data_IF_338996356683
#
_entry.id   IF_338996356683
#
_cell.length_a   1.000
_cell.length_b   1.000
_cell.length_c   1.000
_cell.angle_alpha   90.00
_cell.angle_beta   90.00
_cell.angle_gamma   90.00
#
_symmetry.space_group_name_H-M   'P 1'
#
loop_
_entity.id
_entity.type
_entity.pdbx_description
1 polymer ?
#
# COMPACT_ATOMS: atom_id res chain seq x y z
N UNK A 1 9.77 4.44 -34.72
CA UNK A 1 8.80 3.56 -34.64
C UNK A 1 7.80 4.11 -34.98
N UNK A 2 6.81 3.44 -35.55
CA UNK A 2 5.37 3.60 -35.93
C UNK A 2 5.03 4.12 -34.64
N UNK A 3 3.90 5.13 -34.35
CA UNK A 3 3.26 5.56 -33.41
C UNK A 3 2.47 4.41 -33.04
N UNK A 4 1.79 3.25 -33.46
CA UNK A 4 1.12 2.40 -32.82
C UNK A 4 2.01 1.77 -32.55
N UNK A 5 3.41 0.42 -32.99
CA UNK A 5 3.93 -0.40 -32.06
C UNK A 5 4.70 0.61 -30.93
N UNK A 6 5.16 2.14 -30.78
CA UNK A 6 5.41 2.82 -29.52
C UNK A 6 4.07 2.56 -28.89
N UNK A 7 3.13 2.91 -29.17
CA UNK A 7 1.74 2.36 -27.70
C UNK A 7 1.65 1.51 -27.31
N UNK A 8 1.74 0.38 -28.36
CA UNK A 8 1.36 -1.37 -27.45
C UNK A 8 2.62 -1.41 -26.93
N UNK A 9 3.90 -1.25 -27.17
CA UNK A 9 4.99 -1.03 -26.18
C UNK A 9 4.92 -0.28 -24.95
N UNK A 10 4.56 0.87 -24.54
CA UNK A 10 4.39 1.55 -23.55
C UNK A 10 3.28 1.34 -23.13
N UNK A 11 2.18 0.88 -23.69
CA UNK A 11 1.08 0.16 -22.53
C UNK A 11 1.67 -1.42 -21.90
N UNK A 12 2.11 -1.85 -22.89
CA UNK A 12 2.56 -3.12 -22.49
C UNK A 12 3.73 -3.16 -20.97
N UNK A 13 4.51 -2.04 -21.25
CA UNK A 13 5.66 -1.61 -19.99
C UNK A 13 4.65 -1.06 -19.07
N UNK A 14 3.75 -0.02 -19.32
CA UNK A 14 3.47 0.32 -17.96
C UNK A 14 2.50 -0.72 -17.46
N UNK A 15 1.59 -1.35 -17.83
CA UNK A 15 1.58 -2.73 -17.31
C UNK A 15 2.05 -3.56 -16.76
N UNK A 16 3.09 -3.75 -16.94
CA UNK A 16 3.97 -4.59 -16.62
C UNK A 16 4.89 -3.67 -15.08
N UNK A 17 5.52 -2.59 -15.31
CA UNK A 17 6.11 -1.67 -14.58
C UNK A 17 4.89 -1.16 -13.23
N UNK A 18 3.57 -1.33 -13.52
CA UNK A 18 2.62 -1.46 -12.47
C UNK A 18 2.78 -2.63 -11.25
N UNK A 19 2.51 -4.00 -12.23
CA UNK A 19 3.01 -4.83 -11.56
C UNK A 19 4.23 -4.96 -10.27
N UNK A 20 5.13 -4.62 -11.07
CA UNK A 20 6.04 -4.56 -10.12
C UNK A 20 6.45 -3.36 -9.35
N UNK A 21 5.77 -2.46 -9.86
CA UNK A 21 5.73 -1.49 -8.33
C UNK A 21 4.65 -2.02 -7.65
N UNK A 22 3.77 -2.62 -7.82
CA UNK A 22 3.15 -3.13 -6.72
C UNK A 22 3.30 -4.02 -5.86
N UNK A 23 4.01 -4.96 -6.31
CA UNK A 23 4.69 -5.96 -5.22
C UNK A 23 6.02 -4.98 -4.76
N UNK A 24 6.92 -4.28 -5.20
CA UNK A 24 7.48 -3.32 -4.18
C UNK A 24 6.64 -2.76 -3.31
N UNK A 25 5.76 -1.94 -3.34
CA UNK A 25 5.15 -1.58 -2.94
C UNK A 25 4.22 -2.14 -1.33
N UNK A 26 4.06 -3.09 -1.75
CA UNK A 26 3.42 -4.39 -0.94
C UNK A 26 4.12 -4.58 -0.11
N UNK A 27 5.56 -4.81 -0.43
CA UNK A 27 6.68 -5.33 0.29
C UNK A 27 7.01 -3.95 1.41
N UNK A 28 7.61 -2.61 0.70
CA UNK A 28 7.20 -1.10 1.55
C UNK A 28 6.04 -1.03 2.63
N UNK A 29 4.67 -1.47 1.97
CA UNK A 29 3.63 -1.21 2.85
C UNK A 29 3.84 -2.22 4.55
N UNK A 30 4.02 -3.40 4.13
CA UNK A 30 4.48 -4.21 5.31
C UNK A 30 5.14 -3.73 6.28
N UNK A 31 6.26 -3.15 5.74
CA UNK A 31 7.36 -2.73 6.73
C UNK A 31 7.00 -1.18 7.37
N UNK A 32 6.18 -0.83 6.89
CA UNK A 32 5.30 0.32 7.09
C UNK A 32 4.51 0.10 8.56
N UNK A 33 5.32 0.28 9.61
CA UNK A 33 4.38 -0.08 10.90
C UNK A 33 3.95 1.59 11.52
N UNK A 34 3.99 2.61 11.01
CA UNK A 34 3.40 3.86 11.67
C UNK A 34 3.07 4.64 10.41
N UNK A 35 2.02 5.45 10.68
CA UNK A 35 1.17 5.93 9.32
C UNK A 35 2.20 7.36 9.25
N UNK A 36 3.26 7.77 10.03
CA UNK A 36 4.80 8.30 9.49
C UNK A 36 5.25 7.82 8.62
N UNK A 37 5.85 6.62 9.13
CA UNK A 37 6.61 5.88 8.05
C UNK A 37 6.32 5.79 6.92
N UNK A 38 4.84 5.36 6.80
CA UNK A 38 4.21 5.28 5.32
C UNK A 38 4.57 6.68 4.71
N UNK A 39 4.05 8.26 5.16
CA UNK A 39 4.02 9.13 4.61
C UNK A 39 5.51 9.42 3.88
N UNK A 40 6.69 8.82 5.22
CA UNK A 40 8.54 8.81 4.55
C UNK A 40 8.37 8.22 3.24
N UNK A 41 7.39 6.70 3.06
CA UNK A 41 8.15 5.62 2.11
C UNK A 41 7.25 6.29 0.72
N UNK A 42 6.44 6.73 0.73
CA UNK A 42 5.29 7.48 -0.32
C UNK A 42 6.34 8.54 -1.36
N UNK A 43 6.89 9.94 -0.26
CA UNK A 43 7.88 10.70 -0.50
C UNK A 43 9.26 10.16 -0.85
N UNK A 44 9.32 9.29 -0.38
CA UNK A 44 10.70 8.35 -1.04
C UNK A 44 10.25 7.94 -2.57
N UNK A 45 9.70 7.03 -2.38
CA UNK A 45 8.98 6.43 -3.52
C UNK A 45 8.64 7.39 -4.98
N UNK A 46 7.91 9.09 -4.39
CA UNK A 46 7.94 10.05 -5.36
C UNK A 46 9.56 10.73 -5.78
N UNK A 47 10.04 10.91 -5.04
CA UNK A 47 11.52 11.09 -5.03
C UNK A 47 12.19 9.90 -6.03
N UNK A 48 12.46 9.18 -5.91
CA UNK A 48 13.20 8.22 -6.29
C UNK A 48 12.56 8.03 -7.91
N UNK A 49 11.18 8.11 -7.99
CA UNK A 49 10.27 8.33 -9.57
C UNK A 49 10.61 9.64 -10.00
N UNK A 50 10.73 10.68 -9.82
CA UNK A 50 11.29 12.38 -10.19
C UNK A 50 12.73 12.08 -10.53
N UNK A 51 13.35 11.38 -9.84
CA UNK A 51 15.16 10.95 -10.44
C UNK A 51 15.17 10.45 -11.33
N UNK A 52 14.81 9.45 -11.49
CA UNK A 52 14.47 8.18 -12.13
C UNK A 52 13.74 8.74 -13.29
N UNK A 53 12.96 9.82 -13.32
CA UNK A 53 12.72 10.28 -14.84
C UNK A 53 13.35 11.67 -15.22
N UNK A 54 14.07 11.46 -14.56
CA UNK A 54 15.42 13.01 -14.91
C UNK A 54 16.05 11.98 -15.88
N UNK A 55 16.61 11.05 -14.85
CA UNK A 55 17.97 10.10 -15.70
C UNK A 55 17.49 9.53 -16.91
N UNK A 56 16.12 8.84 -17.51
CA UNK A 56 15.92 8.27 -18.10
C UNK A 56 14.83 9.49 -19.64
N UNK A 57 15.33 10.44 -19.41
CA UNK A 57 14.69 11.23 -20.04
C UNK A 57 15.11 11.17 -21.55
N UNK A 58 16.11 11.18 -21.93
CA UNK A 58 16.11 10.78 -23.32
C UNK A 58 15.30 9.63 -23.87
N UNK A 59 14.66 8.99 -23.43
CA UNK A 59 14.46 7.76 -24.02
C UNK A 59 12.32 7.69 -23.12
N UNK A 60 11.75 8.24 -24.22
CA UNK A 60 10.44 8.12 -24.12
C UNK A 60 9.61 7.66 -23.96
N UNK A 61 10.34 6.13 -24.48
CA UNK A 61 9.03 4.92 -23.67
C UNK A 61 9.29 4.62 -22.24
N UNK A 62 10.39 4.91 -21.81
CA UNK A 62 10.48 4.58 -20.57
C UNK A 62 9.75 5.24 -19.34
N UNK A 63 9.15 6.38 -19.91
CA UNK A 63 8.28 7.17 -18.89
C UNK A 63 7.15 6.44 -18.30
N UNK A 64 6.52 5.37 -19.57
CA UNK A 64 5.46 4.80 -19.49
C UNK A 64 6.03 3.57 -18.12
N UNK A 65 7.20 3.62 -18.28
CA UNK A 65 7.87 2.48 -16.97
C UNK A 65 7.58 3.16 -15.31
N UNK A 66 8.15 4.22 -15.58
CA UNK A 66 8.31 4.95 -14.10
C UNK A 66 6.94 5.33 -13.64
N UNK A 67 6.10 5.93 -14.52
CA UNK A 67 5.08 6.09 -13.93
C UNK A 67 4.09 4.92 -13.60
N UNK A 68 4.16 3.87 -14.64
CA UNK A 68 3.30 2.68 -14.37
C UNK A 68 4.00 1.97 -12.88
N UNK A 69 5.31 2.13 -12.36
CA UNK A 69 5.84 1.19 -11.20
C UNK A 69 5.61 2.62 -10.13
N UNK A 70 5.67 3.99 -10.42
CA UNK A 70 5.01 4.58 -9.21
C UNK A 70 3.78 4.20 -9.25
N UNK A 71 2.86 4.27 -9.92
CA UNK A 71 1.68 3.99 -9.16
C UNK A 71 0.93 2.82 -8.50
N UNK A 72 2.07 1.88 -9.46
CA UNK A 72 2.12 0.66 -8.71
C UNK A 72 2.29 0.79 -7.42
N UNK A 73 3.77 0.94 -6.87
CA UNK A 73 4.17 1.12 -5.45
C UNK A 73 3.06 1.61 -4.89
N UNK A 74 2.52 2.55 -5.18
CA UNK A 74 1.43 4.11 -4.33
C UNK A 74 0.24 3.20 -3.98
N UNK A 75 -0.08 1.99 -4.83
CA UNK A 75 -1.43 1.55 -4.26
C UNK A 75 -0.86 -0.28 -3.96
N UNK A 76 -0.02 -0.48 -3.96
CA UNK A 76 0.69 -1.70 -3.60
C UNK A 76 1.20 -1.19 -2.21
N UNK A 77 1.74 0.01 -1.55
CA UNK A 77 1.65 0.59 -0.34
C UNK A 77 0.24 0.59 0.09
N UNK A 78 -0.27 1.13 -0.19
CA UNK A 78 -1.89 1.57 0.25
C UNK A 78 -2.61 0.16 0.44
N UNK A 79 -2.44 -0.87 -0.29
CA UNK A 79 -3.27 -2.31 0.28
C UNK A 79 -2.84 -3.02 1.35
N UNK A 80 -1.00 -2.68 1.33
CA UNK A 80 -0.65 -3.36 2.25
C UNK A 80 -0.80 -2.81 3.94
N UNK A 81 -0.87 -1.45 3.68
CA UNK A 81 -0.58 -0.92 4.64
C UNK A 81 -2.09 -0.67 5.47
N UNK A 82 -3.86 -0.82 4.64
CA UNK A 82 -4.95 -1.24 4.91
C UNK A 82 -5.84 -0.21 6.02
N UNK A 83 -4.79 0.78 6.42
CA UNK A 83 -5.53 2.15 7.13
C UNK A 83 -5.82 2.92 6.43
N UNK A 84 -6.48 3.86 6.02
CA UNK A 84 -6.71 5.14 5.45
C UNK A 84 -6.36 5.95 6.05
N UNK A 85 -4.85 5.95 5.09
CA UNK A 85 -3.90 7.80 6.28
C UNK A 85 -4.19 8.76 4.64
N UNK A 86 -4.08 10.20 5.63
CA UNK A 86 -3.96 11.14 4.69
C UNK A 86 -5.14 11.63 3.63
N UNK A 87 -4.72 11.75 2.42
CA UNK A 87 -5.75 11.98 1.34
C UNK A 87 -6.46 11.02 1.40
N UNK A 88 -6.33 9.97 1.74
CA UNK A 88 -7.07 8.57 1.01
C UNK A 88 -8.10 8.46 2.18
N UNK A 89 -7.98 9.03 3.45
CA UNK A 89 -8.82 9.32 4.53
C UNK A 89 -9.96 10.39 4.12
N UNK A 90 -9.67 11.28 3.33
CA UNK A 90 -10.78 12.07 2.84
C UNK A 90 -11.44 11.72 1.70
N UNK A 91 -10.80 10.78 1.04
CA UNK A 91 -11.85 10.41 -0.56
C UNK A 91 -12.80 9.00 0.00
N UNK A 92 -11.72 8.37 1.41
CA UNK A 92 -12.41 7.10 2.08
C UNK A 92 -14.13 7.48 2.86
N UNK A 93 -13.85 9.41 2.97
CA UNK A 93 -14.51 10.20 3.99
C UNK A 93 -16.14 10.57 3.01
N UNK A 94 -15.33 11.37 1.97
CA UNK A 94 -16.30 11.81 0.87
C UNK A 94 -17.19 10.40 0.14
N UNK A 95 -16.39 9.17 -0.18
CA UNK A 95 -17.25 8.03 -0.83
C UNK A 95 -18.30 7.20 -0.33
N UNK A 96 -17.94 7.13 1.04
CA UNK A 96 -18.52 6.37 2.32
C UNK A 96 -18.75 5.36 1.50
N UNK A 97 -17.87 4.51 1.38
CA UNK A 97 -17.70 3.03 0.56
C UNK A 97 -17.09 2.36 1.81
N UNK A 98 -16.52 2.35 2.84
CA UNK A 98 -15.70 1.49 3.47
C UNK A 98 -15.42 1.84 5.08
N UNK A 99 -17.11 1.57 5.87
CA UNK A 99 -17.08 1.44 7.16
C UNK A 99 -15.61 0.53 7.97
N UNK A 100 -15.61 -0.51 7.68
CA UNK A 100 -15.01 -2.07 7.83
C UNK A 100 -13.42 -0.93 8.68
N UNK A 101 -13.24 -0.46 7.00
CA UNK A 101 -11.44 0.32 7.07
C UNK A 101 -11.65 1.73 8.47
N UNK A 102 -12.49 2.37 8.41
CA UNK A 102 -12.60 3.13 8.99
C UNK A 102 -13.08 2.93 10.70
N UNK A 103 -13.26 1.96 10.98
CA UNK A 103 -13.24 0.99 12.80
C UNK A 103 -12.39 0.42 13.16
N UNK A 104 -11.41 0.02 11.74
CA UNK A 104 -9.62 -0.40 11.94
C UNK A 104 -8.77 1.44 12.22
N UNK A 105 -8.94 1.55 11.57
CA UNK A 105 -7.81 2.94 11.61
C UNK A 105 -8.90 3.52 13.20
N UNK A 106 -9.86 3.87 13.53
CA UNK A 106 -10.48 4.38 14.39
C UNK A 106 -10.70 3.63 15.95
N UNK A 107 -9.92 2.67 15.67
CA UNK A 107 -9.76 1.58 17.09
C UNK A 107 -8.39 1.91 17.16
N UNK A 108 -7.20 2.41 16.50
CA UNK A 108 -5.90 2.38 16.59
C UNK A 108 -5.19 1.27 16.68
N UNK A 109 -5.60 -0.23 16.26
CA UNK A 109 -5.04 -1.51 16.52
C UNK A 109 -4.38 -1.97 15.70
N UNK A 110 -4.45 -0.99 14.14
CA UNK A 110 -3.46 -1.39 13.26
C UNK A 110 -2.25 -1.24 13.45
N UNK A 111 -1.73 -0.35 14.37
CA UNK A 111 -0.17 -0.01 14.49
C UNK A 111 0.11 -1.35 15.39
N UNK A 112 -0.30 -1.86 16.44
CA UNK A 112 -0.59 -3.21 16.87
C UNK A 112 -0.24 -4.41 16.13
N UNK A 113 -1.30 -4.38 15.42
CA UNK A 113 -1.56 -5.75 14.46
C UNK A 113 0.02 -5.64 13.36
N UNK A 114 0.02 -4.96 13.37
CA UNK A 114 1.70 -4.46 12.17
C UNK A 114 3.03 -4.65 13.06
N UNK A 115 3.24 -4.47 14.33
CA UNK A 115 4.15 -4.66 15.09
C UNK A 115 4.03 -6.15 15.48
N UNK A 116 2.73 -6.56 15.87
CA UNK A 116 2.96 -8.26 16.00
C UNK A 116 3.27 -9.25 14.62
N UNK A 117 2.78 -8.58 13.45
CA UNK A 117 3.33 -9.20 12.20
C UNK A 117 4.50 -9.34 11.92
N UNK A 118 5.39 -8.25 12.15
CA UNK A 118 6.70 -8.09 12.28
C UNK A 118 7.64 -9.14 13.47
N UNK A 119 6.72 -9.54 14.33
CA UNK A 119 7.61 -9.87 15.84
C UNK A 119 7.55 -11.09 15.67
N UNK A 120 6.43 -11.46 14.74
CA UNK A 120 6.08 -12.81 14.85
C UNK A 120 5.03 -13.18 15.80
N UNK A 121 4.85 -12.63 16.48
CA UNK A 121 3.95 -12.89 18.09
C UNK A 121 2.46 -13.33 17.18
N UNK A 122 2.09 -13.62 18.00
CA UNK A 122 0.91 -15.03 17.65
C UNK A 122 -0.38 -13.95 17.83
N UNK A 123 -1.38 -14.06 17.12
CA UNK A 123 -2.64 -13.10 16.98
C UNK A 123 -3.00 -13.71 18.44
N UNK A 124 -3.44 -12.42 19.36
CA UNK A 124 -4.52 -13.13 20.75
C UNK A 124 -5.77 -13.85 20.12
N UNK A 125 -5.85 -15.09 20.84
CA UNK A 125 -6.83 -16.43 20.53
C UNK A 125 -7.89 -15.41 20.95
N UNK A 126 -8.88 -14.98 19.85
CA UNK A 126 -10.25 -14.63 19.89
C UNK A 126 -11.40 -15.37 19.89
N UNK A 127 -10.90 -16.56 20.13
CA UNK A 127 -11.51 -17.89 20.84
C UNK A 127 -11.14 -17.88 22.13
N UNK A 128 -11.43 -17.82 23.61
CA UNK A 128 -11.10 -18.68 24.22
C UNK A 128 -12.58 -18.57 25.22
N UNK A 129 -13.58 -19.54 24.54
CA UNK A 129 -14.68 -19.82 25.27
C UNK A 129 -14.63 -20.45 26.35
N UNK A 130 -13.95 -19.71 27.82
CA UNK A 130 -13.98 -20.47 28.95
C UNK A 130 -14.84 -19.64 29.63
N UNK A 131 -16.61 -20.01 29.35
CA UNK A 131 -17.25 -19.55 29.95
C UNK A 131 -17.39 -20.41 31.42
N UNK A 132 -16.39 -19.57 32.59
CA UNK A 132 -17.23 -19.86 33.81
C UNK A 132 -18.86 -19.67 34.14
N UNK A 133 -18.34 -20.85 34.50
CA UNK A 133 -19.67 -21.35 35.41
C UNK A 133 -19.56 -22.20 36.31
N UNK A 134 -18.56 -22.29 37.14
CA UNK A 134 -18.90 -22.48 38.63
C UNK A 134 -19.85 -22.29 39.80
N UNK A 135 -21.03 -22.75 39.92
CA UNK A 135 -21.78 -22.84 40.89
C UNK A 135 -23.04 -22.13 40.93
N UNK A 136 -23.56 -23.20 41.43
CA UNK A 136 -24.62 -23.38 42.20
C UNK A 136 -25.36 -25.43 42.58
N UNK A 137 -25.25 -25.69 43.50
CA UNK A 137 -25.70 -26.61 44.54
C UNK A 137 -26.73 -27.15 43.83
#
# INVERSE_FOLDING_TARGET
MTGFSFIVLSVLLFLFSVYLGFQIGCWAGDQAVTSRDYWKMNIAAVVIGVVGSVIISPLPLLYSAVIGLLAGCIVGMKMAFGESTGPWRFLDRALNINRSHRETAKRGTGDARRARKKTGEKAPDLISVEGDKKDSR
#
